data_IF_294201208383
#
_entry.id   IF_294201208383
#
_cell.length_a   1.000
_cell.length_b   1.000
_cell.length_c   1.000
_cell.angle_alpha   90.00
_cell.angle_beta   90.00
_cell.angle_gamma   90.00
#
_symmetry.space_group_name_H-M   'P 1'
#
loop_
_entity.id
_entity.type
_entity.pdbx_description
1 polymer ?
#
# COMPACT_ATOMS: atom_id res chain seq x y z
N UNK A 1 -8.87 -4.05 -25.41
CA UNK A 1 -10.18 -5.05 -25.47
C UNK A 1 -10.77 -5.55 -26.11
N UNK A 2 -10.91 -6.64 -25.96
CA UNK A 2 -11.37 -7.80 -27.13
C UNK A 2 -12.98 -7.26 -26.87
N UNK A 3 -13.78 -7.55 -28.17
CA UNK A 3 -15.05 -7.07 -27.84
C UNK A 3 -16.32 -7.75 -27.21
N UNK A 4 -15.67 -9.35 -26.52
CA UNK A 4 -16.67 -10.12 -25.13
C UNK A 4 -16.14 -9.34 -24.46
N UNK A 5 -15.28 -8.58 -23.67
CA UNK A 5 -15.12 -8.01 -22.74
C UNK A 5 -15.81 -6.63 -22.47
N UNK A 6 -16.00 -6.07 -23.79
CA UNK A 6 -17.01 -4.94 -23.64
C UNK A 6 -18.60 -5.58 -22.98
N UNK A 7 -19.00 -6.73 -23.81
CA UNK A 7 -20.20 -7.11 -23.86
C UNK A 7 -20.09 -7.45 -22.02
N UNK A 8 -19.56 -8.20 -21.72
CA UNK A 8 -19.37 -8.95 -20.05
C UNK A 8 -19.31 -7.08 -18.92
N UNK A 9 -18.60 -6.30 -19.55
CA UNK A 9 -18.92 -5.20 -18.73
C UNK A 9 -19.83 -4.07 -18.52
N UNK A 10 -20.50 -4.05 -20.15
CA UNK A 10 -22.07 -3.67 -19.95
C UNK A 10 -22.80 -4.68 -19.37
N UNK A 11 -23.00 -6.11 -19.27
CA UNK A 11 -23.79 -7.11 -18.22
C UNK A 11 -23.70 -5.98 -17.07
N UNK A 12 -22.37 -6.15 -16.15
CA UNK A 12 -21.52 -5.86 -14.90
C UNK A 12 -22.56 -4.41 -14.58
N UNK A 13 -22.04 -3.69 -15.50
CA UNK A 13 -22.29 -2.48 -15.20
C UNK A 13 -24.13 -1.92 -14.65
N UNK A 14 -25.23 -2.85 -15.72
CA UNK A 14 -26.01 -2.85 -15.72
C UNK A 14 -26.72 -3.20 -14.21
N UNK A 15 -26.39 -4.21 -14.17
CA UNK A 15 -26.54 -5.28 -12.96
C UNK A 15 -25.73 -4.31 -11.71
N UNK A 16 -24.89 -3.74 -11.71
CA UNK A 16 -24.75 -2.65 -10.31
C UNK A 16 -25.68 -1.51 -10.38
N UNK A 17 -25.98 -0.66 -11.51
CA UNK A 17 -26.59 0.40 -11.53
C UNK A 17 -28.76 -0.06 -10.89
N UNK A 18 -28.66 -1.29 -11.17
CA UNK A 18 -29.72 -2.02 -11.26
C UNK A 18 -30.26 -2.10 -9.76
N UNK A 19 -28.85 -2.61 -9.17
CA UNK A 19 -29.09 -2.93 -7.69
C UNK A 19 -28.74 -1.52 -6.65
N UNK A 20 -28.14 -0.64 -7.31
CA UNK A 20 -28.52 0.79 -6.64
C UNK A 20 -29.53 1.45 -6.76
N UNK A 21 -30.37 1.60 -8.12
CA UNK A 21 -31.42 1.91 -8.10
C UNK A 21 -31.98 1.49 -6.78
N UNK A 22 -32.15 -0.03 -7.15
CA UNK A 22 -33.11 -0.93 -6.01
C UNK A 22 -33.02 -0.49 -4.59
N UNK A 23 -31.92 -0.25 -4.14
CA UNK A 23 -31.47 0.17 -2.86
C UNK A 23 -31.74 1.93 -2.32
N UNK A 24 -31.39 2.67 -3.52
CA UNK A 24 -32.18 3.70 -3.69
C UNK A 24 -33.73 3.88 -3.21
N UNK A 25 -34.22 3.20 -4.22
CA UNK A 25 -35.72 3.78 -4.19
C UNK A 25 -36.04 2.48 -2.67
N UNK A 26 -35.34 2.16 -1.83
CA UNK A 26 -36.52 1.20 -0.45
C UNK A 26 -36.35 2.22 0.40
N UNK A 27 -36.84 2.09 1.36
CA UNK A 27 -37.60 2.35 2.38
C UNK A 27 -36.11 2.59 3.12
N UNK A 28 -35.31 1.52 3.01
CA UNK A 28 -34.04 1.30 3.55
C UNK A 28 -33.06 2.90 3.91
N UNK A 29 -33.17 3.74 2.45
CA UNK A 29 -32.51 4.90 2.55
C UNK A 29 -33.05 5.95 4.00
N UNK A 30 -34.20 5.77 4.14
CA UNK A 30 -34.57 6.52 5.79
C UNK A 30 -34.21 5.95 6.35
N UNK A 31 -33.74 4.97 6.88
CA UNK A 31 -33.84 4.12 7.91
C UNK A 31 -31.78 4.16 7.81
N UNK A 32 -30.98 4.18 7.17
CA UNK A 32 -29.80 4.49 7.08
C UNK A 32 -29.46 6.03 7.36
N UNK A 33 -30.18 7.00 7.85
CA UNK A 33 -29.86 8.34 8.06
C UNK A 33 -29.84 8.55 9.41
N UNK A 34 -30.90 7.31 9.88
CA UNK A 34 -30.68 6.86 11.39
C UNK A 34 -30.13 6.10 12.15
N UNK A 35 -29.51 4.86 11.30
CA UNK A 35 -28.38 4.42 11.84
C UNK A 35 -26.68 5.01 12.25
N UNK A 36 -26.72 6.03 11.02
CA UNK A 36 -25.48 6.91 11.54
C UNK A 36 -25.89 7.54 12.78
N UNK A 37 -26.54 7.34 13.25
CA UNK A 37 -26.77 8.42 15.31
C UNK A 37 -26.43 7.36 15.93
N UNK A 38 -26.41 6.16 15.55
CA UNK A 38 -26.01 5.27 16.28
C UNK A 38 -24.88 4.48 17.00
N UNK A 39 -24.21 5.13 15.54
CA UNK A 39 -22.73 4.72 15.66
C UNK A 39 -21.75 5.46 16.86
N UNK A 40 -22.43 6.40 16.99
CA UNK A 40 -22.12 6.99 18.34
C UNK A 40 -22.14 6.74 19.30
N UNK A 41 -22.94 5.52 19.70
CA UNK A 41 -23.08 5.22 21.03
C UNK A 41 -22.99 3.49 21.28
N UNK A 42 -21.91 2.96 19.64
CA UNK A 42 -21.18 1.82 20.11
C UNK A 42 -19.53 2.08 20.32
N UNK A 43 -19.47 3.11 20.57
CA UNK A 43 -17.67 4.08 20.94
C UNK A 43 -17.54 3.29 22.38
N UNK A 44 -18.93 3.01 23.14
CA UNK A 44 -18.79 2.72 24.60
C UNK A 44 -17.94 1.63 25.33
N UNK A 45 -18.23 0.43 24.64
CA UNK A 45 -17.88 -0.88 24.90
C UNK A 45 -16.35 -1.44 24.70
N UNK A 46 -15.47 -1.04 24.06
CA UNK A 46 -14.39 -1.68 24.01
C UNK A 46 -13.44 -0.26 24.02
N UNK A 47 -12.61 -0.41 25.33
CA UNK A 47 -11.54 0.57 25.65
C UNK A 47 -10.80 0.41 24.72
N UNK A 48 -10.60 0.25 23.84
CA UNK A 48 -9.32 0.23 22.37
C UNK A 48 -8.87 1.42 22.36
N UNK A 49 -7.31 1.91 23.01
CA UNK A 49 -6.96 2.99 22.47
C UNK A 49 -7.81 4.18 21.51
N UNK A 50 -8.31 5.37 21.63
CA UNK A 50 -9.05 5.88 20.78
C UNK A 50 -7.85 6.73 19.72
N UNK A 51 -7.52 5.69 18.46
CA UNK A 51 -6.69 6.14 17.38
C UNK A 51 -7.72 7.42 16.80
N UNK A 52 -8.70 7.33 17.02
CA UNK A 52 -9.65 8.62 16.36
C UNK A 52 -9.24 10.01 16.36
N UNK A 53 -9.37 9.54 17.85
CA UNK A 53 -8.94 11.10 18.83
C UNK A 53 -7.48 11.83 18.27
N UNK A 54 -6.78 10.97 18.09
CA UNK A 54 -5.09 11.19 17.90
C UNK A 54 -4.74 11.57 16.14
N UNK A 55 -5.53 10.70 15.66
CA UNK A 55 -6.01 10.88 13.89
C UNK A 55 -6.70 12.58 13.79
N UNK A 56 -7.74 12.95 14.39
CA UNK A 56 -8.00 14.44 14.39
C UNK A 56 -7.39 14.82 14.75
N UNK A 57 -6.81 14.59 16.26
CA UNK A 57 -5.73 15.91 16.48
C UNK A 57 -4.56 16.38 15.53
N UNK A 58 -3.81 15.36 15.20
CA UNK A 58 -3.24 15.38 14.14
C UNK A 58 -3.61 15.88 12.64
N UNK A 59 -4.48 15.45 12.41
CA UNK A 59 -4.97 15.98 10.84
C UNK A 59 -5.42 17.40 10.92
N UNK A 60 -6.14 17.88 12.15
CA UNK A 60 -6.56 19.05 12.37
C UNK A 60 -5.55 19.94 12.22
N UNK A 61 -4.08 19.80 12.96
CA UNK A 61 -2.76 20.43 13.18
C UNK A 61 -2.08 20.38 11.75
N UNK A 62 -2.68 19.85 10.89
CA UNK A 62 -1.49 19.33 9.69
C UNK A 62 -2.05 20.10 8.77
N UNK A 63 -3.52 20.26 8.48
CA UNK A 63 -4.08 20.72 7.95
C UNK A 63 -3.85 22.70 8.34
N UNK A 64 -4.42 22.81 9.32
CA UNK A 64 -3.99 24.40 9.70
C UNK A 64 -2.79 24.76 9.42
N UNK A 65 -1.79 23.96 9.06
CA UNK A 65 0.13 24.64 8.30
C UNK A 65 0.10 24.10 7.66
N UNK A 66 -0.09 23.38 6.64
CA UNK A 66 0.11 22.92 5.46
C UNK A 66 -0.99 23.37 4.24
N UNK A 67 -1.98 23.24 4.57
CA UNK A 67 -3.22 23.59 3.18
C UNK A 67 -3.27 24.66 2.74
N UNK A 68 -2.40 25.86 3.11
CA UNK A 68 -2.62 27.31 2.17
C UNK A 68 -1.01 27.30 1.61
N UNK A 69 -0.49 26.50 1.70
CA UNK A 69 0.70 26.48 0.82
C UNK A 69 0.40 25.86 -0.43
N UNK A 70 0.60 26.97 -1.57
CA UNK A 70 0.78 26.59 -2.51
C UNK A 70 2.12 26.43 -3.65
N UNK A 71 2.81 26.72 -2.89
CA UNK A 71 4.19 26.21 -3.62
C UNK A 71 4.58 25.33 -2.77
N UNK A 72 5.04 24.06 -3.69
CA UNK A 72 5.60 22.40 -3.55
C UNK A 72 6.69 22.70 -3.30
N UNK A 73 8.16 23.27 -2.97
CA UNK A 73 9.26 23.54 -2.35
C UNK A 73 9.45 24.11 -0.70
N UNK A 74 8.02 25.26 -0.77
CA UNK A 74 8.08 25.49 0.58
C UNK A 74 7.14 24.68 1.36
N UNK A 75 6.54 23.85 0.61
CA UNK A 75 5.15 22.94 1.37
C UNK A 75 6.39 21.79 1.72
N UNK A 76 7.27 20.94 1.10
CA UNK A 76 8.37 19.92 1.54
C UNK A 76 9.16 20.91 2.48
N UNK A 77 9.49 21.74 2.46
CA UNK A 77 10.41 22.24 3.05
C UNK A 77 9.70 22.84 4.70
N UNK A 78 8.65 22.99 4.83
CA UNK A 78 7.58 23.63 6.10
C UNK A 78 6.99 22.24 6.69
N UNK A 79 6.99 20.82 5.94
CA UNK A 79 5.98 19.95 6.08
C UNK A 79 7.19 19.12 7.34
N UNK A 80 7.72 19.11 7.43
CA UNK A 80 8.93 18.37 8.59
C UNK A 80 9.15 18.99 9.61
N UNK A 81 9.08 20.18 9.65
CA UNK A 81 8.77 21.07 11.26
C UNK A 81 7.10 20.55 11.26
N UNK A 82 6.44 20.63 10.60
CA UNK A 82 4.98 20.74 10.85
C UNK A 82 4.52 19.49 11.52
N UNK A 83 4.81 18.76 10.93
CA UNK A 83 4.81 16.84 11.11
C UNK A 83 5.21 16.71 12.61
N UNK A 84 6.59 16.97 13.29
CA UNK A 84 7.06 17.28 14.00
C UNK A 84 6.39 17.31 15.40
N UNK A 85 6.13 18.94 14.70
CA UNK A 85 4.90 19.68 16.30
C UNK A 85 3.68 19.05 16.22
N UNK A 86 3.03 18.34 14.78
CA UNK A 86 1.80 17.74 14.88
C UNK A 86 1.90 16.67 16.06
N UNK A 87 2.57 15.78 15.34
CA UNK A 87 3.40 14.27 16.00
C UNK A 87 3.15 14.58 18.02
N UNK A 88 3.59 15.45 18.31
CA UNK A 88 3.81 16.09 20.24
C UNK A 88 2.16 16.75 20.39
N UNK A 89 1.99 17.45 19.21
CA UNK A 89 0.19 18.24 19.62
C UNK A 89 -0.42 16.73 20.17
N UNK A 90 -0.83 16.06 18.92
CA UNK A 90 -1.38 14.42 18.87
C UNK A 90 -0.92 13.48 19.96
N UNK A 91 0.10 13.50 20.26
CA UNK A 91 0.47 12.60 21.37
C UNK A 91 0.98 11.36 20.56
N UNK A 92 1.25 11.51 19.28
CA UNK A 92 1.75 9.72 18.33
C UNK A 92 2.13 9.15 18.78
N UNK A 93 2.94 9.35 19.85
CA UNK A 93 3.69 8.41 20.69
C UNK A 93 3.22 6.72 21.18
N UNK A 94 1.56 7.46 21.74
CA UNK A 94 0.77 6.12 22.24
C UNK A 94 0.18 5.47 21.63
N UNK A 95 0.12 5.82 20.24
CA UNK A 95 0.06 4.23 19.23
C UNK A 95 0.89 3.57 19.42
N UNK A 96 1.73 3.21 20.33
CA UNK A 96 2.72 2.04 20.54
C UNK A 96 3.75 2.06 19.23
N UNK A 97 4.25 3.48 18.61
CA UNK A 97 5.28 3.52 17.91
C UNK A 97 6.98 2.94 18.55
N UNK A 98 7.26 2.05 18.00
CA UNK A 98 8.53 2.24 18.54
C UNK A 98 9.89 2.62 17.73
N UNK A 99 10.48 3.59 18.12
CA UNK A 99 11.22 4.33 17.47
C UNK A 99 12.67 3.37 17.70
N UNK A 100 12.92 2.75 16.48
CA UNK A 100 13.78 2.47 16.23
C UNK A 100 15.67 3.33 15.51
N UNK A 101 16.41 3.78 16.62
CA UNK A 101 17.71 4.94 16.09
C UNK A 101 18.48 4.16 15.38
N UNK A 102 18.68 4.74 14.16
CA UNK A 102 19.96 4.16 13.77
C UNK A 102 20.73 5.40 13.20
N UNK A 103 22.07 5.07 13.15
CA UNK A 103 23.03 6.22 13.42
C UNK A 103 22.96 7.54 12.75
N UNK A 104 22.05 7.61 11.24
CA UNK A 104 21.82 8.61 10.62
C UNK A 104 20.46 8.83 10.39
N UNK A 105 19.48 7.81 11.15
CA UNK A 105 18.17 8.01 10.84
C UNK A 105 17.11 7.39 12.11
N UNK A 106 15.80 7.81 12.49
CA UNK A 106 15.45 7.74 13.30
C UNK A 106 14.07 6.74 12.10
N UNK A 107 13.87 5.30 12.40
CA UNK A 107 12.96 4.79 11.89
C UNK A 107 11.70 4.36 12.83
N UNK A 108 10.84 4.65 12.68
CA UNK A 108 9.39 4.68 13.42
C UNK A 108 8.82 3.51 12.89
N UNK A 109 8.55 2.33 13.69
CA UNK A 109 7.75 0.81 13.41
C UNK A 109 6.61 0.75 14.72
N UNK A 110 5.51 -0.03 13.94
CA UNK A 110 4.86 -0.39 14.90
C UNK A 110 4.91 -2.22 14.25
N UNK A 111 5.60 -2.70 15.68
CA UNK A 111 5.27 -4.03 15.66
C UNK A 111 4.48 -4.79 15.59
N UNK A 112 3.95 -5.90 14.83
CA UNK A 112 2.78 -6.68 14.87
C UNK A 112 2.82 -7.44 16.74
N UNK A 113 1.87 -7.94 16.85
CA UNK A 113 1.90 -7.81 18.53
C UNK A 113 1.91 -9.55 18.61
N UNK A 114 2.21 -10.18 17.32
CA UNK A 114 2.14 -11.59 17.52
C UNK A 114 3.64 -12.04 16.87
N UNK A 115 4.51 -12.48 17.71
CA UNK A 115 5.86 -13.21 17.22
C UNK A 115 5.57 -13.58 15.68
N UNK A 116 6.35 -13.49 14.45
CA UNK A 116 6.32 -14.36 13.46
C UNK A 116 6.57 -15.97 13.61
N UNK A 117 6.97 -16.26 14.66
CA UNK A 117 6.82 -18.28 14.85
C UNK A 117 5.50 -18.31 15.72
N UNK A 118 4.87 -17.40 15.50
CA UNK A 118 3.22 -18.15 16.37
C UNK A 118 2.21 -18.74 14.79
N UNK A 119 2.87 -18.43 13.99
CA UNK A 119 1.86 -18.72 12.51
C UNK A 119 2.34 -19.89 12.11
N UNK A 120 3.35 -21.17 12.28
CA UNK A 120 3.33 -22.24 12.37
C UNK A 120 3.58 -22.00 10.57
N UNK A 121 3.90 -20.92 9.75
CA UNK A 121 4.90 -21.09 7.92
C UNK A 121 6.05 -20.81 8.33
N UNK A 122 6.81 -21.40 7.15
CA UNK A 122 8.14 -21.52 6.89
C UNK A 122 8.07 -20.32 6.22
N UNK A 123 8.49 -19.51 6.93
CA UNK A 123 9.01 -17.85 6.57
C UNK A 123 10.36 -18.11 5.97
N UNK A 124 10.92 -17.45 4.74
CA UNK A 124 12.58 -17.54 4.65
C UNK A 124 12.82 -15.96 4.74
N UNK A 125 13.57 -14.92 5.49
CA UNK A 125 13.81 -13.56 5.04
C UNK A 125 15.34 -13.46 4.53
N UNK A 126 15.32 -12.84 3.64
CA UNK A 126 16.80 -12.52 3.09
C UNK A 126 17.54 -10.61 3.13
N UNK A 127 17.78 -10.04 4.00
CA UNK A 127 18.08 -9.19 4.09
C UNK A 127 19.57 -8.42 3.28
N UNK A 128 19.72 -7.81 2.39
CA UNK A 128 20.95 -7.49 1.68
C UNK A 128 21.56 -6.11 1.47
N UNK A 129 22.82 -5.45 2.07
CA UNK A 129 22.78 -4.45 2.62
C UNK A 129 24.88 -4.10 2.53
N UNK A 130 24.93 -3.08 1.90
CA UNK A 130 26.60 -2.59 2.25
C UNK A 130 27.06 -2.53 3.48
N UNK A 131 26.40 -2.11 4.38
CA UNK A 131 27.01 -1.46 5.51
C UNK A 131 26.61 -3.05 6.77
N UNK A 132 27.85 -3.24 7.29
CA UNK A 132 28.24 -4.73 7.49
C UNK A 132 27.75 -5.20 9.30
N UNK A 133 27.83 -3.52 10.48
CA UNK A 133 28.12 -4.38 11.42
C UNK A 133 26.63 -4.20 12.62
N UNK A 134 26.05 -3.10 12.18
CA UNK A 134 24.57 -2.69 12.62
C UNK A 134 23.29 -3.15 11.94
N UNK A 135 23.44 -3.78 10.77
CA UNK A 135 22.41 -4.32 9.94
C UNK A 135 22.44 -5.46 10.16
N UNK A 136 23.96 -6.46 9.89
CA UNK A 136 23.49 -8.03 10.23
C UNK A 136 22.90 -8.52 11.57
N UNK A 137 23.39 -7.63 12.38
CA UNK A 137 22.89 -8.42 14.22
C UNK A 137 21.31 -7.98 14.03
N UNK A 138 21.11 -6.82 13.25
CA UNK A 138 19.37 -6.92 12.99
C UNK A 138 18.62 -7.83 12.37
N UNK A 139 19.15 -7.72 10.96
CA UNK A 139 18.47 -8.82 10.06
C UNK A 139 18.62 -9.97 10.16
N UNK A 140 19.76 -10.53 10.82
CA UNK A 140 20.09 -11.93 10.88
C UNK A 140 19.43 -12.37 12.55
N UNK A 141 18.64 -11.65 12.80
CA UNK A 141 17.78 -12.22 13.93
C UNK A 141 16.39 -12.65 13.13
N UNK A 142 16.09 -12.15 11.84
CA UNK A 142 14.65 -12.70 11.25
C UNK A 142 14.90 -13.66 10.29
N UNK A 143 16.27 -13.51 9.71
CA UNK A 143 16.87 -14.44 8.34
C UNK A 143 18.00 -14.14 7.80
N UNK A 144 18.74 -14.25 6.87
CA UNK A 144 19.95 -14.63 6.52
C UNK A 144 20.09 -13.04 5.68
N UNK A 145 21.48 -12.60 6.41
CA UNK A 145 22.23 -11.46 6.29
C UNK A 145 23.11 -11.09 4.97
N UNK A 146 23.36 -10.45 3.95
CA UNK A 146 24.33 -10.56 3.22
C UNK A 146 24.66 -8.94 2.98
N UNK A 147 26.08 -8.82 3.05
CA UNK A 147 26.79 -7.35 3.32
C UNK A 147 27.23 -7.35 2.01
N UNK A 148 26.26 -7.24 0.99
CA UNK A 148 26.14 -7.07 -0.38
C UNK A 148 25.41 -5.36 -0.38
N UNK A 149 25.49 -5.03 -1.64
CA UNK A 149 24.93 -4.05 -2.15
C UNK A 149 24.28 -4.51 -3.62
N UNK A 150 23.33 -4.45 -3.50
CA UNK A 150 22.35 -4.77 -5.07
C UNK A 150 22.18 -4.13 -5.71
N UNK A 151 22.16 -4.30 -7.26
CA UNK A 151 21.70 -3.03 -8.02
C UNK A 151 21.43 -3.43 -9.15
N UNK A 152 21.10 -2.96 -10.40
CA UNK A 152 20.38 -3.34 -11.87
C UNK A 152 21.43 -3.98 -12.22
N UNK A 153 22.69 -3.35 -12.05
CA UNK A 153 23.90 -4.29 -12.71
C UNK A 153 24.90 -4.24 -11.92
N UNK A 154 25.91 -5.85 -11.89
CA UNK A 154 27.27 -5.41 -11.14
C UNK A 154 27.88 -4.49 -11.49
N UNK A 155 28.75 -3.74 -11.07
CA UNK A 155 29.60 -2.35 -10.81
C UNK A 155 29.85 -1.76 -9.69
N UNK A 156 30.91 -0.92 -9.86
CA UNK A 156 31.08 0.67 -8.75
C UNK A 156 30.47 1.31 -9.07
N UNK A 157 29.59 1.46 -8.37
CA UNK A 157 28.88 3.31 -8.23
C UNK A 157 28.90 3.57 -6.90
N UNK A 158 29.12 5.46 -7.30
CA UNK A 158 29.25 5.99 -5.57
C UNK A 158 27.91 6.12 -5.16
N UNK A 159 27.86 5.66 -3.48
CA UNK A 159 26.68 5.57 -2.65
C UNK A 159 26.89 6.77 -1.49
N UNK A 160 26.13 7.47 -1.25
CA UNK A 160 26.35 8.35 0.26
C UNK A 160 26.35 7.31 1.43
N UNK A 161 27.50 6.59 1.98
CA UNK A 161 27.43 6.26 3.48
C UNK A 161 27.75 6.80 4.28
N UNK A 162 27.02 6.81 5.33
CA UNK A 162 27.29 6.94 6.59
C UNK A 162 28.66 6.50 7.35
N UNK A 163 29.42 7.43 7.68
CA UNK A 163 30.71 7.06 8.04
C UNK A 163 30.76 7.40 9.85
N UNK A 164 31.59 6.85 9.95
CA UNK A 164 31.17 6.51 11.52
C UNK A 164 31.99 7.71 12.72
N UNK A 165 32.29 8.65 11.98
CA UNK A 165 32.48 10.36 12.51
C UNK A 165 30.97 11.01 12.13
N UNK A 166 30.15 10.15 11.60
CA UNK A 166 28.47 11.00 12.11
C UNK A 166 28.49 11.54 10.64
N UNK A 167 28.33 11.53 9.70
CA UNK A 167 28.56 11.95 8.54
C UNK A 167 28.51 11.32 6.79
N UNK A 168 27.69 11.68 6.65
CA UNK A 168 27.32 11.38 4.87
C UNK A 168 29.03 11.47 4.04
N UNK A 169 29.68 10.26 3.35
CA UNK A 169 30.78 10.50 2.59
C UNK A 169 30.24 9.77 0.98
N UNK A 170 30.61 10.16 0.45
CA UNK A 170 31.08 9.34 -0.93
C UNK A 170 31.45 8.30 -1.07
N UNK A 171 31.45 6.77 -0.78
CA UNK A 171 32.26 5.75 -1.22
C UNK A 171 31.85 4.70 -1.93
N UNK A 172 32.79 4.40 -2.64
CA UNK A 172 32.35 3.59 -3.82
C UNK A 172 31.92 2.24 -3.31
N UNK A 173 30.50 2.18 -4.06
CA UNK A 173 30.40 0.37 -3.56
C UNK A 173 29.92 -0.54 -4.68
N UNK A 174 30.42 -1.84 -4.57
CA UNK A 174 30.48 -2.99 -5.67
C UNK A 174 28.80 -3.05 -5.41
N UNK A 175 28.08 -3.02 -6.52
CA UNK A 175 26.63 -3.39 -6.40
C UNK A 175 26.99 -4.97 -7.64
N UNK A 176 26.16 -5.98 -6.86
CA UNK A 176 26.08 -6.92 -7.57
C UNK A 176 24.81 -7.25 -7.93
N UNK A 177 24.46 -7.45 -9.18
CA UNK A 177 23.66 -7.53 -10.18
C UNK A 177 22.44 -8.07 -9.30
N UNK A 178 21.21 -8.03 -9.63
CA UNK A 178 19.63 -8.52 -8.82
C UNK A 178 19.66 -9.93 -9.64
N UNK A 179 20.10 -10.03 -10.82
CA UNK A 179 19.13 -11.42 -10.78
C UNK A 179 20.36 -12.41 -10.70
N UNK A 180 21.68 -12.57 -10.68
CA UNK A 180 22.96 -13.21 -9.94
C UNK A 180 22.59 -13.24 -8.53
N UNK A 181 22.52 -12.38 -8.03
CA UNK A 181 22.07 -12.38 -6.41
C UNK A 181 20.74 -13.50 -6.32
N UNK A 182 19.48 -13.45 -6.96
CA UNK A 182 18.18 -14.03 -6.68
C UNK A 182 18.86 -15.61 -7.55
N UNK A 183 19.59 -15.92 -8.53
CA UNK A 183 19.72 -17.45 -9.16
C UNK A 183 20.77 -18.51 -8.48
N UNK A 184 21.94 -17.32 -8.48
CA UNK A 184 23.43 -17.72 -8.28
C UNK A 184 23.69 -17.50 -7.01
N UNK A 185 23.09 -16.68 -5.70
CA UNK A 185 23.76 -16.66 -4.34
C UNK A 185 22.28 -17.26 -3.80
N UNK A 186 20.99 -16.80 -3.58
CA UNK A 186 19.94 -17.43 -2.76
C UNK A 186 19.43 -18.90 -3.40
N UNK A 187 19.45 -19.26 -4.88
CA UNK A 187 18.75 -20.16 -5.52
C UNK A 187 17.31 -19.86 -5.31
N UNK A 188 16.64 -18.64 -5.62
CA UNK A 188 15.26 -18.66 -5.58
C UNK A 188 15.07 -17.83 -6.42
N UNK A 189 13.88 -18.55 -6.48
CA UNK A 189 13.02 -18.17 -8.57
C UNK A 189 11.65 -17.86 -8.30
N UNK A 190 11.19 -17.92 -6.74
CA UNK A 190 9.93 -17.41 -6.38
C UNK A 190 10.12 -16.61 -4.95
N UNK A 191 9.15 -15.20 -5.70
CA UNK A 191 9.79 -13.41 -4.27
C UNK A 191 8.55 -13.64 -4.20
N UNK A 192 7.72 -13.79 -2.74
CA UNK A 192 6.72 -12.96 -2.14
C UNK A 192 6.18 -11.68 -1.85
N UNK A 193 7.78 -11.15 -1.70
CA UNK A 193 7.70 -9.83 -1.07
C UNK A 193 8.85 -9.14 -1.50
N UNK A 194 9.36 -8.13 -1.97
CA UNK A 194 10.28 -7.75 -2.72
C UNK A 194 10.47 -6.70 -1.87
N UNK A 195 11.25 -5.83 -1.20
CA UNK A 195 11.55 -4.26 -0.70
C UNK A 195 13.08 -4.14 -1.18
N UNK A 196 13.18 -2.48 -1.48
CA UNK A 196 14.86 -1.85 -1.80
C UNK A 196 14.26 -0.96 -1.28
N UNK A 197 15.23 -0.63 -0.17
CA UNK A 197 15.50 0.95 0.21
C UNK A 197 15.72 2.30 -0.81
N UNK A 198 15.30 3.54 -0.35
CA UNK A 198 14.72 4.05 -1.59
C UNK A 198 15.87 5.04 -1.45
N UNK A 199 16.67 4.65 -1.73
CA UNK A 199 18.42 5.46 -0.82
C UNK A 199 18.93 6.17 -2.60
N UNK A 200 18.14 5.04 -3.91
CA UNK A 200 18.66 5.36 -5.45
C UNK A 200 19.65 5.29 -5.71
N UNK A 201 20.75 4.53 -5.19
CA UNK A 201 21.83 3.78 -5.36
C UNK A 201 21.88 2.39 -6.35
N UNK A 202 20.43 1.88 -5.45
CA UNK A 202 20.20 0.61 -6.17
C UNK A 202 19.29 0.70 -7.52
N UNK A 203 19.28 2.09 -8.28
CA UNK A 203 18.23 2.24 -9.23
C UNK A 203 19.06 2.48 -10.32
N UNK A 204 19.61 1.68 -11.09
CA UNK A 204 20.75 2.13 -11.99
C UNK A 204 19.71 2.15 -13.70
N UNK A 205 20.58 2.64 -14.46
CA UNK A 205 19.98 2.66 -15.84
C UNK A 205 18.95 1.29 -15.82
N UNK A 206 17.65 1.37 -16.29
CA UNK A 206 17.02 0.45 -16.97
C UNK A 206 16.62 -0.66 -16.05
N UNK A 207 17.05 -0.44 -14.26
CA UNK A 207 16.35 -1.29 -13.20
C UNK A 207 15.03 -1.21 -12.86
N UNK A 208 14.10 -0.50 -13.15
CA UNK A 208 12.44 -0.85 -13.91
C UNK A 208 12.13 -2.38 -14.64
N UNK A 209 12.86 -2.07 -15.64
CA UNK A 209 12.48 -2.47 -16.77
C UNK A 209 13.42 -4.22 -16.39
N UNK A 210 13.81 -4.58 -15.57
CA UNK A 210 13.85 -5.88 -14.82
C UNK A 210 13.26 -6.58 -14.56
N UNK A 211 12.08 -6.13 -13.89
CA UNK A 211 10.50 -6.15 -13.90
C UNK A 211 9.58 -6.40 -14.93
N UNK A 212 10.00 -5.85 -15.74
CA UNK A 212 8.93 -5.83 -16.99
C UNK A 212 8.68 -7.40 -17.82
N UNK A 213 7.20 -7.45 -18.43
CA UNK A 213 7.40 -8.96 -19.50
C UNK A 213 8.37 -8.74 -20.59
N UNK A 214 8.93 -10.14 -20.53
CA UNK A 214 9.95 -10.39 -21.17
C UNK A 214 11.42 -9.26 -20.69
N UNK A 215 11.00 -9.31 -19.65
CA UNK A 215 12.09 -8.55 -18.62
C UNK A 215 13.21 -9.45 -18.37
N UNK A 216 13.98 -8.94 -17.33
CA UNK A 216 15.41 -9.68 -17.52
C UNK A 216 14.65 -10.77 -16.07
N UNK A 217 13.94 -10.46 -15.72
CA UNK A 217 13.49 -11.41 -14.23
C UNK A 217 12.66 -12.53 -14.91
N UNK A 218 11.60 -12.27 -15.68
CA UNK A 218 10.68 -13.27 -16.58
C UNK A 218 11.89 -14.32 -17.72
N UNK A 219 12.71 -13.24 -17.85
CA UNK A 219 13.76 -14.19 -19.19
C UNK A 219 14.76 -15.60 -18.20
N UNK A 220 14.47 -14.82 -16.71
CA UNK A 220 15.05 -15.77 -16.14
C UNK A 220 14.74 -16.76 -14.87
N UNK A 221 13.10 -17.00 -15.33
CA UNK A 221 12.03 -17.53 -14.58
C UNK A 221 11.87 -17.11 -13.18
N UNK A 222 12.66 -15.59 -12.59
CA UNK A 222 12.00 -14.96 -11.44
C UNK A 222 10.94 -14.44 -11.18
N UNK A 223 9.99 -14.98 -10.82
CA UNK A 223 8.56 -14.43 -10.36
C UNK A 223 8.34 -13.86 -9.17
N UNK A 224 8.13 -12.79 -9.54
CA UNK A 224 7.65 -11.67 -8.21
C UNK A 224 6.17 -12.04 -7.90
N UNK A 225 5.33 -12.85 -7.11
CA UNK A 225 3.80 -12.70 -6.83
C UNK A 225 3.28 -11.36 -7.47
N UNK A 226 4.00 -10.44 -7.76
CA UNK A 226 2.96 -9.21 -7.83
C UNK A 226 2.65 -8.76 -9.47
N UNK A 227 3.34 -10.03 -10.08
CA UNK A 227 2.83 -9.97 -11.71
C UNK A 227 1.15 -10.75 -11.90
N UNK A 228 1.15 -11.33 -10.92
CA UNK A 228 -0.28 -11.57 -10.57
C UNK A 228 -1.51 -10.90 -10.03
N UNK A 229 -0.54 -9.44 -9.97
CA UNK A 229 -1.99 -8.43 -9.18
C UNK A 229 -2.72 -7.86 -9.82
N UNK A 230 -2.51 -7.93 -11.24
CA UNK A 230 -3.62 -7.12 -12.19
C UNK A 230 -4.68 -8.51 -12.49
N UNK A 231 -4.15 -9.80 -12.54
CA UNK A 231 -5.10 -11.02 -12.57
C UNK A 231 -6.20 -11.01 -11.72
N UNK A 232 -5.45 -11.10 -10.59
CA UNK A 232 -6.27 -10.99 -9.34
C UNK A 232 -6.72 -10.06 -9.16
N UNK A 233 -6.38 -8.65 -9.03
CA UNK A 233 -7.83 -7.69 -9.57
C UNK A 233 -8.78 -7.89 -10.94
N UNK A 234 -8.25 -8.18 -11.83
CA UNK A 234 -9.78 -8.48 -12.46
C UNK A 234 -10.81 -9.88 -11.88
N UNK A 235 -9.47 -11.01 -11.46
CA UNK A 235 -10.40 -11.98 -10.95
C UNK A 235 -11.51 -11.76 -9.42
N UNK A 236 -10.88 -10.83 -8.96
CA UNK A 236 -11.18 -10.11 -7.29
C UNK A 236 -12.71 -9.15 -7.88
N UNK A 237 -12.17 -8.51 -8.84
CA UNK A 237 -13.66 -7.69 -9.56
C UNK A 237 -15.02 -8.93 -9.48
N UNK A 238 -14.59 -9.51 -10.58
CA UNK A 238 -15.46 -10.48 -10.98
C UNK A 238 -15.98 -11.15 -9.99
N UNK A 239 -15.18 -12.05 -9.06
CA UNK A 239 -15.76 -12.66 -7.69
C UNK A 239 -16.44 -11.49 -6.52
N UNK A 240 -16.29 -10.14 -6.31
CA UNK A 240 -16.57 -8.96 -5.91
C UNK A 240 -18.30 -8.93 -6.30
N UNK A 241 -18.00 -8.72 -7.42
CA UNK A 241 -19.50 -8.27 -8.46
C UNK A 241 -20.85 -9.34 -8.41
N UNK A 242 -19.76 -10.62 -8.54
CA UNK A 242 -21.12 -11.88 -7.81
C UNK A 242 -21.66 -11.89 -6.69
N UNK A 243 -20.60 -12.07 -5.94
CA UNK A 243 -20.87 -12.37 -4.23
C UNK A 243 -21.26 -11.35 -3.68
N UNK A 244 -20.71 -10.05 -3.94
CA UNK A 244 -21.82 -8.85 -3.35
C UNK A 244 -23.24 -8.91 -3.84
N UNK A 245 -23.68 -8.61 -5.16
CA UNK A 245 -24.80 -8.85 -5.71
C UNK A 245 -25.60 -10.24 -5.31
N UNK A 246 -24.99 -11.73 -4.93
CA UNK A 246 -25.82 -12.46 -4.68
C UNK A 246 -26.20 -12.02 -2.88
N UNK A 247 -24.95 -11.34 -2.01
CA UNK A 247 -25.41 -11.30 -0.94
C UNK A 247 -26.65 -9.76 -0.83
N UNK A 248 -26.84 -9.13 -1.75
CA UNK A 248 -28.23 -7.82 -1.68
C UNK A 248 -29.19 -8.44 -1.84
N UNK A 249 -28.92 -9.84 -3.33
CA UNK A 249 -30.28 -10.32 -3.06
C UNK A 249 -30.71 -11.22 -2.27
N UNK A 250 -29.61 -11.77 -1.23
CA UNK A 250 -30.26 -12.54 -0.35
C UNK A 250 -30.79 -11.84 1.01
N UNK A 251 -30.53 -10.72 1.35
CA UNK A 251 -30.82 -9.21 1.89
C UNK A 251 -31.98 -8.98 1.33
N UNK A 252 -32.41 -8.77 0.26
CA UNK A 252 -33.87 -8.34 0.24
C UNK A 252 -34.83 -9.12 -0.01
N UNK A 253 -34.49 -10.46 -0.56
CA UNK A 253 -35.47 -11.36 -0.58
C UNK A 253 -35.62 -12.58 0.65
N UNK A 254 -34.42 -12.84 1.27
CA UNK A 254 -34.20 -14.09 2.32
C UNK A 254 -33.78 -13.08 3.53
N UNK A 255 -33.83 -12.19 3.92
CA UNK A 255 -33.12 -11.58 5.29
C UNK A 255 -34.53 -11.22 5.86
N UNK A 256 -35.87 -11.97 5.69
CA UNK A 256 -36.99 -11.15 6.82
C UNK A 256 -36.23 -10.67 8.33
N UNK A 257 -37.62 -10.40 9.11
CA UNK A 257 -37.16 -10.25 10.84
C UNK A 257 -35.91 -10.59 11.33
N UNK A 258 -35.30 -11.52 10.99
CA UNK A 258 -34.14 -12.48 11.79
C UNK A 258 -33.28 -11.49 12.31
N UNK A 259 -32.68 -10.64 11.32
CA UNK A 259 -31.27 -9.90 11.52
C UNK A 259 -31.89 -8.65 11.78
N UNK A 260 -33.28 -8.25 11.98
CA UNK A 260 -33.82 -6.70 12.22
C UNK A 260 -32.63 -5.91 11.56
N UNK A 261 -32.00 -4.75 11.95
CA UNK A 261 -31.36 -3.07 11.66
C UNK A 261 -30.18 -3.75 11.21
N UNK A 262 -29.21 -5.12 11.09
CA UNK A 262 -28.40 -5.67 10.85
C UNK A 262 -28.42 -5.70 9.82
N UNK A 263 -29.37 -6.18 8.77
CA UNK A 263 -29.87 -5.98 7.48
C UNK A 263 -29.56 -5.31 6.46
N UNK A 264 -29.46 -3.71 7.48
CA UNK A 264 -29.12 -3.01 6.35
C UNK A 264 -27.58 -2.00 6.08
N UNK A 265 -27.07 -2.68 7.39
CA UNK A 265 -25.62 -2.56 7.60
C UNK A 265 -25.19 -3.77 6.80
N UNK A 266 -25.43 -5.11 6.60
CA UNK A 266 -24.51 -5.47 5.68
C UNK A 266 -24.70 -5.47 4.11
N UNK A 267 -26.12 -4.62 3.86
CA UNK A 267 -26.52 -4.16 2.64
C UNK A 267 -25.78 -3.42 2.29
N UNK A 268 -25.50 -1.88 2.94
CA UNK A 268 -24.49 -0.64 2.91
C UNK A 268 -23.24 -1.02 2.96
N UNK A 269 -22.53 -2.21 2.80
CA UNK A 269 -21.13 -3.00 3.47
C UNK A 269 -21.22 -3.72 1.42
N UNK A 270 -22.23 -4.92 1.36
CA UNK A 270 -22.05 -5.00 -0.18
C UNK A 270 -22.07 -3.74 -0.97
N UNK A 271 -22.94 -2.92 -0.89
CA UNK A 271 -23.34 -2.04 -2.08
C UNK A 271 -21.46 -1.37 -2.08
N UNK A 272 -21.21 -0.57 -1.30
CA UNK A 272 -19.64 0.38 -1.69
C UNK A 272 -18.86 -1.00 -1.71
N UNK A 273 -18.91 -2.52 -1.41
CA UNK A 273 -17.93 -3.17 -1.89
C UNK A 273 -18.26 -3.56 -3.36
N UNK A 274 -19.09 -3.60 -4.26
CA UNK A 274 -19.71 -3.28 -4.98
C UNK A 274 -18.83 -1.72 -6.10
N UNK A 275 -18.70 -0.86 -5.91
CA UNK A 275 -18.80 0.89 -5.91
C UNK A 275 -17.09 0.53 -6.05
N UNK A 276 -16.56 -0.05 -4.66
CA UNK A 276 -14.99 -0.27 -5.01
C UNK A 276 -14.41 -0.93 -5.73
N UNK A 277 -15.00 -1.96 -6.08
CA UNK A 277 -14.22 -2.72 -6.74
C UNK A 277 -14.16 -2.20 -8.47
N UNK A 278 -15.24 -0.82 -8.74
CA UNK A 278 -15.27 -1.04 -9.94
C UNK A 278 -14.30 0.53 -9.94
N UNK A 279 -13.99 1.37 -8.78
CA UNK A 279 -12.97 2.05 -8.42
C UNK A 279 -11.44 1.82 -8.72
N UNK A 280 -11.14 0.43 -8.20
CA UNK A 280 -9.96 -0.53 -8.68
C UNK A 280 -9.31 -0.55 -9.75
N UNK A 281 -10.56 -1.31 -10.56
CA UNK A 281 -10.88 -1.41 -11.95
C UNK A 281 -10.48 -0.36 -13.37
N UNK A 282 -11.36 0.70 -12.69
CA UNK A 282 -11.35 1.97 -13.10
C UNK A 282 -9.75 2.86 -13.14
N UNK A 283 -8.77 2.61 -11.73
CA UNK A 283 -8.15 3.15 -11.85
C UNK A 283 -6.71 2.62 -11.96
N UNK A 284 -6.96 1.74 -11.65
CA UNK A 284 -5.51 0.67 -11.72
C UNK A 284 -4.10 0.79 -11.29
N UNK A 285 -4.29 1.36 -9.94
CA UNK A 285 -3.04 1.64 -9.45
C UNK A 285 -2.01 1.32 -9.73
N UNK A 286 -0.48 1.97 -10.15
CA UNK A 286 0.87 1.50 -10.43
C UNK A 286 1.36 2.18 -9.43
N UNK A 287 2.24 1.63 -8.67
CA UNK A 287 3.61 1.81 -7.99
C UNK A 287 4.99 2.37 -8.81
N UNK A 288 5.26 3.43 -8.66
CA UNK A 288 6.63 3.73 -9.11
C UNK A 288 7.24 4.25 -8.59
N UNK A 289 8.79 3.81 -8.15
CA UNK A 289 9.86 4.51 -7.13
C UNK A 289 10.56 5.17 -7.75
N UNK A 290 11.23 6.15 -7.73
CA UNK A 290 12.94 6.87 -8.79
C UNK A 290 13.15 7.70 -7.12
N UNK A 291 14.38 7.26 -7.32
CA UNK A 291 15.46 7.66 -6.01
C UNK A 291 14.69 7.75 -4.62
N UNK A 292 14.67 8.87 -4.03
CA UNK A 292 13.52 9.00 -2.47
C UNK A 292 12.40 8.64 -2.80
N UNK A 293 11.53 9.29 -3.69
CA UNK A 293 10.25 9.24 -4.10
C UNK A 293 9.97 7.87 -4.48
N UNK A 294 8.59 7.89 -3.92
CA UNK A 294 7.53 6.56 -4.10
C UNK A 294 6.23 7.56 -4.45
N UNK A 295 5.68 6.91 -5.48
CA UNK A 295 4.42 7.54 -6.36
C UNK A 295 3.62 6.69 -6.88
N UNK A 296 2.12 6.58 -6.30
CA UNK A 296 1.53 5.98 -7.09
C UNK A 296 0.67 7.17 -7.85
N UNK A 297 0.61 6.14 -8.82
CA UNK A 297 0.28 6.87 -10.16
C UNK A 297 -1.33 5.84 -10.99
N UNK A 298 -2.52 6.21 -11.44
CA UNK A 298 -3.06 5.85 -12.72
C UNK A 298 -3.07 5.38 -13.96
N UNK A 299 -2.26 4.45 -14.17
CA UNK A 299 -1.88 3.40 -15.73
C UNK A 299 -3.43 3.37 -16.26
N UNK A 300 -4.78 4.07 -15.77
CA UNK A 300 -5.97 2.55 -16.08
C UNK A 300 -6.21 4.14 -17.48
N UNK A 301 -7.54 3.77 -18.52
CA UNK A 301 -7.63 4.97 -19.49
C UNK A 301 -8.06 6.15 -19.09
N UNK A 302 -8.44 5.98 -17.81
CA UNK A 302 -8.74 7.44 -16.68
C UNK A 302 -7.57 8.37 -16.54
N UNK A 303 -6.51 8.32 -17.16
CA UNK A 303 -5.27 8.90 -17.20
C UNK A 303 -5.02 10.06 -17.49
N UNK A 304 -6.23 10.37 -19.12
CA UNK A 304 -6.12 11.36 -19.59
C UNK A 304 -7.04 12.32 -18.82
N UNK A 305 -7.92 11.80 -17.66
CA UNK A 305 -9.04 13.24 -17.77
C UNK A 305 -8.34 13.54 -16.75
N UNK A 306 -7.95 15.22 -16.83
CA UNK A 306 -7.51 15.94 -15.77
C UNK A 306 -8.68 16.74 -14.67
N UNK A 307 -9.26 16.07 -14.67
CA UNK A 307 -10.55 16.40 -13.73
C UNK A 307 -10.55 15.72 -12.09
N UNK A 308 -9.90 14.24 -12.69
CA UNK A 308 -9.98 13.15 -11.46
C UNK A 308 -8.30 13.01 -11.10
N UNK A 309 -7.20 13.91 -11.60
CA UNK A 309 -6.17 14.14 -11.17
C UNK A 309 -5.17 14.86 -11.82
N UNK A 310 -4.18 15.70 -11.33
CA UNK A 310 -3.15 16.35 -12.08
C UNK A 310 -2.07 14.99 -12.62
N UNK A 311 -1.80 16.03 -13.69
CA UNK A 311 -1.15 15.37 -14.84
C UNK A 311 0.48 15.56 -14.02
N UNK A 312 1.17 14.34 -13.91
CA UNK A 312 2.73 14.93 -13.64
C UNK A 312 3.74 14.60 -15.07
N UNK A 313 3.29 15.55 -15.38
CA UNK A 313 4.85 16.19 -16.34
C UNK A 313 6.20 16.02 -15.91
N UNK A 314 7.18 15.07 -15.85
CA UNK A 314 8.26 15.14 -15.87
C UNK A 314 8.70 16.07 -16.82
#
# INVERSE_FOLDING_TARGET
MRRGSKILLGCLTTVTLFNLYRFLGSEDYKDWVEAEQDEIDMKSVFKRFDTNEIFQKWHNCISEQLLWIQDAEKFWNDFMFASKRCDLRANVAQIGLITLKNSDEMKHVIFPKIKMRKLGNNVTFYGADPVSMINDNLYSQIGTYFPLAIGSNSGISKAMVMVEDGGYAPKSIVHVDIVYFFKNLLNVTKIDNLWFDAEGAEFGDGFFEIFYKNGRFDQNSIDIFIEILHIIQYFGFFSAQLTNSFLIYLIIKKAQALFGAYRYVMGTFALFSLIYAWIEIATQPVMHIYGPIFVVYMDSPMKYEKWIGNDVTF
#
